data_IF_349771414347
#
_entry.id   IF_349771414347
#
_cell.length_a   1.000
_cell.length_b   1.000
_cell.length_c   1.000
_cell.angle_alpha   90.00
_cell.angle_beta   90.00
_cell.angle_gamma   90.00
#
_symmetry.space_group_name_H-M   'P 1'
#
loop_
_entity.id
_entity.type
_entity.pdbx_description
1 polymer ?
#
# COMPACT_ATOMS: atom_id res chain seq x y z
N UNK A 1 21.53 -13.49 12.82
CA UNK A 1 20.28 -13.83 11.94
C UNK A 1 19.65 -13.52 12.86
N UNK A 2 18.39 -12.46 12.85
CA UNK A 2 17.29 -12.66 13.68
C UNK A 2 16.67 -14.29 13.13
N UNK A 3 16.34 -14.67 14.76
CA UNK A 3 15.36 -16.24 14.60
C UNK A 3 13.91 -16.08 14.17
N UNK A 4 13.63 -16.65 13.79
CA UNK A 4 12.15 -16.16 13.27
C UNK A 4 11.15 -16.54 13.99
N UNK A 5 10.13 -15.22 13.92
CA UNK A 5 9.20 -15.16 15.02
C UNK A 5 8.13 -15.99 14.77
N UNK A 6 7.50 -17.02 15.44
CA UNK A 6 6.31 -17.95 15.17
C UNK A 6 4.91 -16.98 15.30
N UNK A 7 4.55 -17.17 14.53
CA UNK A 7 3.29 -16.52 14.25
C UNK A 7 2.07 -17.68 13.46
N UNK A 8 1.06 -17.42 14.95
CA UNK A 8 -0.09 -18.67 14.14
C UNK A 8 -0.70 -17.97 12.82
N UNK A 9 -1.57 -18.46 12.24
CA UNK A 9 -2.66 -18.42 10.85
C UNK A 9 -3.51 -17.68 11.34
N UNK A 10 -4.28 -17.73 12.61
CA UNK A 10 -4.85 -16.64 13.21
C UNK A 10 -5.00 -15.78 13.97
N UNK A 11 -3.48 -15.44 13.76
CA UNK A 11 -3.02 -14.54 14.83
C UNK A 11 -3.67 -13.04 14.45
N UNK A 12 -4.18 -12.28 15.02
CA UNK A 12 -4.54 -11.11 15.28
C UNK A 12 -3.52 -9.88 15.84
N UNK A 13 -3.22 -8.50 15.55
CA UNK A 13 -2.42 -8.03 16.99
C UNK A 13 -3.71 -8.01 17.85
N UNK A 14 -3.22 -7.70 19.00
CA UNK A 14 -4.35 -6.89 20.12
C UNK A 14 -4.04 -6.04 20.69
N UNK A 15 -4.76 -5.11 21.68
CA UNK A 15 -4.24 -4.26 22.03
C UNK A 15 -3.59 -4.44 23.60
N UNK A 16 -4.25 -5.38 23.81
CA UNK A 16 -3.07 -5.76 25.41
C UNK A 16 -2.07 -6.82 25.17
N UNK A 17 -1.56 -6.50 24.00
CA UNK A 17 0.13 -7.14 23.71
C UNK A 17 1.05 -5.45 23.36
N UNK A 18 2.31 -5.28 23.78
CA UNK A 18 3.58 -4.37 24.13
C UNK A 18 2.74 -4.00 21.76
N UNK A 19 2.79 -2.37 22.59
CA UNK A 19 2.68 -2.23 20.72
C UNK A 19 4.03 -2.12 19.99
N UNK A 20 4.03 -2.95 18.60
CA UNK A 20 5.03 -3.10 17.80
C UNK A 20 6.27 -4.04 18.47
N UNK A 21 5.50 -5.08 19.01
CA UNK A 21 6.39 -6.45 19.80
C UNK A 21 6.65 -7.00 18.41
N UNK A 22 7.79 -7.72 18.86
CA UNK A 22 8.15 -9.10 17.42
C UNK A 22 6.83 -9.44 16.91
N UNK A 23 6.08 -9.94 17.41
CA UNK A 23 4.79 -10.83 16.80
C UNK A 23 4.50 -9.94 15.72
N UNK A 24 3.80 -8.89 16.11
CA UNK A 24 2.76 -7.57 15.80
C UNK A 24 3.67 -7.13 14.50
N UNK A 25 5.51 -6.42 15.00
CA UNK A 25 6.18 -6.08 13.90
C UNK A 25 6.37 -7.41 12.32
N UNK A 26 6.10 -8.77 12.66
CA UNK A 26 6.36 -9.65 12.19
C UNK A 26 5.25 -9.56 11.32
N UNK A 27 3.97 -9.86 11.58
CA UNK A 27 2.45 -9.75 11.41
C UNK A 27 2.16 -8.61 10.16
N UNK A 28 2.89 -7.67 10.44
CA UNK A 28 2.67 -6.38 9.54
C UNK A 28 3.66 -6.70 8.63
N UNK A 29 4.92 -6.95 8.64
CA UNK A 29 5.91 -7.42 7.42
C UNK A 29 5.54 -8.19 6.66
N UNK A 30 4.68 -9.41 6.79
CA UNK A 30 4.18 -10.46 6.26
C UNK A 30 3.20 -10.00 5.60
N UNK A 31 2.38 -9.39 6.15
CA UNK A 31 0.80 -8.83 5.51
C UNK A 31 1.82 -7.39 4.48
N UNK A 32 2.77 -6.85 4.02
CA UNK A 32 3.23 -6.17 3.62
C UNK A 32 3.66 -6.92 2.39
N UNK A 33 4.66 -8.08 2.46
CA UNK A 33 5.35 -8.56 1.77
C UNK A 33 4.15 -9.03 0.35
N UNK A 34 3.34 -9.94 1.23
CA UNK A 34 2.29 -10.52 0.16
C UNK A 34 1.58 -9.65 -0.41
N UNK A 35 1.14 -8.45 -0.17
CA UNK A 35 0.09 -7.26 -0.92
C UNK A 35 1.23 -6.82 -1.77
N UNK A 36 2.79 -6.73 -1.74
CA UNK A 36 3.47 -6.52 -2.96
C UNK A 36 3.91 -7.68 -3.67
N UNK A 37 3.70 -8.72 -3.41
CA UNK A 37 3.90 -9.84 -4.31
C UNK A 37 2.84 -9.87 -5.28
N UNK A 38 1.40 -10.09 -4.61
CA UNK A 38 0.04 -9.64 -5.35
C UNK A 38 0.07 -7.91 -6.44
N UNK A 39 0.75 -6.81 -6.21
CA UNK A 39 0.86 -6.07 -7.15
C UNK A 39 1.55 -5.92 -8.62
N UNK A 40 2.79 -6.90 -7.72
CA UNK A 40 3.38 -6.67 -8.97
C UNK A 40 2.94 -7.96 -9.86
N UNK A 41 2.52 -9.00 -8.84
CA UNK A 41 1.79 -10.15 -10.04
C UNK A 41 0.87 -9.21 -11.07
N UNK A 42 -0.02 -8.66 -10.69
CA UNK A 42 -1.48 -7.95 -11.22
C UNK A 42 -0.64 -7.22 -12.52
N UNK A 43 0.29 -5.95 -11.76
CA UNK A 43 1.16 -5.22 -12.78
C UNK A 43 2.16 -6.33 -14.20
N UNK A 44 2.42 -7.14 -13.64
CA UNK A 44 2.71 -8.63 -14.91
C UNK A 44 1.89 -8.82 -15.84
N UNK A 45 0.58 -9.00 -15.28
CA UNK A 45 -0.93 -9.37 -15.83
C UNK A 45 -1.12 -8.13 -16.95
N UNK A 46 -1.37 -7.01 -16.36
CA UNK A 46 -1.48 -6.05 -17.05
C UNK A 46 -0.42 -5.39 -18.39
N UNK A 47 0.64 -5.58 -18.28
CA UNK A 47 1.90 -5.22 -18.94
C UNK A 47 1.05 -6.40 -20.28
N UNK A 48 1.25 -7.60 -20.10
CA UNK A 48 0.80 -8.99 -20.90
C UNK A 48 0.04 -8.48 -22.00
N UNK A 49 -1.34 -8.29 -20.85
CA UNK A 49 -2.52 -7.57 -21.88
C UNK A 49 -2.57 -6.72 -23.06
N UNK A 50 -1.57 -5.94 -22.16
CA UNK A 50 -1.36 -4.81 -23.31
C UNK A 50 -0.41 -5.01 -24.40
N UNK A 51 0.19 -5.90 -24.19
CA UNK A 51 0.92 -6.51 -25.31
C UNK A 51 -0.10 -7.17 -26.41
N UNK A 52 -0.64 -7.54 -26.23
CA UNK A 52 -1.95 -8.85 -26.89
C UNK A 52 -2.75 -8.11 -27.58
N UNK A 53 -3.34 -6.70 -27.03
CA UNK A 53 -3.68 -5.81 -27.88
C UNK A 53 -3.16 -5.16 -28.92
N UNK A 54 -2.03 -4.69 -28.83
CA UNK A 54 -1.27 -4.10 -30.00
C UNK A 54 -1.25 -5.12 -30.85
N UNK A 55 -1.56 -5.90 -31.25
CA UNK A 55 -1.19 -7.19 -32.34
C UNK A 55 -2.70 -7.03 -33.02
N UNK A 56 -3.83 -6.74 -32.78
CA UNK A 56 -5.07 -6.62 -33.50
C UNK A 56 -5.63 -5.51 -33.53
N UNK A 57 -5.48 -4.34 -34.38
CA UNK A 57 -6.42 -3.11 -33.84
C UNK A 57 -7.33 -3.08 -35.90
N UNK A 58 -8.51 -3.69 -35.36
CA UNK A 58 -9.16 -3.79 -37.04
C UNK A 58 -10.03 -2.41 -37.84
N UNK A 59 -10.59 -1.09 -36.51
CA UNK A 59 -10.82 0.29 -36.99
C UNK A 59 -10.56 0.78 -36.16
N UNK A 60 -11.14 2.62 -36.87
CA UNK A 60 -10.99 3.61 -35.85
C UNK A 60 -11.38 4.04 -34.80
N UNK A 61 -12.66 3.27 -35.06
CA UNK A 61 -13.43 3.73 -33.65
C UNK A 61 -12.90 2.22 -32.57
N UNK A 62 -12.22 0.89 -32.74
CA UNK A 62 -11.71 0.30 -31.99
C UNK A 62 -10.56 0.86 -31.32
N UNK A 63 -10.13 1.51 -32.11
CA UNK A 63 -8.74 2.13 -31.77
C UNK A 63 -8.98 3.14 -31.08
N UNK A 64 -9.85 3.65 -31.05
CA UNK A 64 -10.09 5.08 -29.78
C UNK A 64 -10.61 4.30 -28.72
N UNK A 65 -11.86 2.95 -28.13
CA UNK A 65 -11.67 2.75 -27.54
C UNK A 65 -10.75 1.81 -26.82
N UNK A 66 -9.64 0.99 -27.64
CA UNK A 66 -7.84 0.47 -26.74
C UNK A 66 -7.44 1.47 -26.37
N UNK A 67 -6.92 2.96 -27.01
CA UNK A 67 -6.34 4.34 -26.41
C UNK A 67 -7.29 4.38 -25.58
N UNK A 68 -8.06 4.48 -24.79
CA UNK A 68 -8.78 4.53 -24.06
C UNK A 68 -8.66 3.67 -22.76
N UNK A 69 -8.69 2.42 -23.18
CA UNK A 69 -8.14 0.87 -21.92
C UNK A 69 -6.83 1.33 -21.84
N UNK A 70 -6.13 1.52 -22.71
CA UNK A 70 -4.37 1.49 -22.27
C UNK A 70 -4.38 2.89 -21.80
N UNK A 71 -4.92 3.99 -21.91
CA UNK A 71 -4.50 4.96 -20.53
C UNK A 71 -5.61 4.57 -19.51
N UNK A 72 -6.50 3.99 -18.84
CA UNK A 72 -6.74 3.50 -18.04
C UNK A 72 -5.80 2.48 -17.06
N UNK A 73 -5.66 1.28 -17.95
CA UNK A 73 -4.33 0.68 -17.93
C UNK A 73 -2.99 0.80 -16.72
N UNK A 74 -2.14 1.85 -18.19
CA UNK A 74 -1.24 2.94 -17.83
C UNK A 74 -1.68 3.94 -16.14
N UNK A 75 -2.46 4.39 -16.07
CA UNK A 75 -2.72 4.83 -14.87
C UNK A 75 -3.18 4.02 -13.26
N UNK A 76 -3.57 2.68 -13.97
CA UNK A 76 -3.58 1.26 -12.64
C UNK A 76 -2.37 1.21 -12.36
N UNK A 77 -1.42 0.78 -13.32
CA UNK A 77 -0.03 0.34 -13.53
C UNK A 77 0.62 1.32 -12.35
N UNK A 78 0.27 2.84 -12.84
CA UNK A 78 1.58 4.04 -12.10
C UNK A 78 0.56 4.09 -10.61
N UNK A 79 -0.47 3.66 -10.43
CA UNK A 79 -1.59 3.39 -8.81
C UNK A 79 -0.73 2.31 -8.33
N UNK A 80 -0.41 1.14 -8.55
CA UNK A 80 0.26 -0.10 -8.37
C UNK A 80 1.37 0.22 -8.22
N UNK A 81 2.50 1.19 -9.33
CA UNK A 81 4.10 1.44 -8.63
C UNK A 81 4.26 2.19 -7.62
N UNK A 82 3.69 3.37 -7.05
CA UNK A 82 2.96 4.40 -6.04
C UNK A 82 2.72 3.73 -4.69
N UNK A 83 1.76 2.85 -4.74
CA UNK A 83 1.52 1.93 -3.91
C UNK A 83 3.06 0.70 -3.43
N UNK A 84 3.66 -0.07 -4.12
CA UNK A 84 4.61 -0.56 -4.01
C UNK A 84 5.98 0.28 -3.24
N UNK A 85 5.99 1.70 -4.09
CA UNK A 85 6.79 2.48 -3.04
C UNK A 85 6.60 2.97 -1.92
N UNK A 86 5.52 2.90 -1.29
CA UNK A 86 4.96 3.00 -0.38
C UNK A 86 4.83 1.66 0.69
N UNK A 87 4.69 0.72 0.03
CA UNK A 87 5.02 -0.66 0.84
C UNK A 87 6.62 -0.86 1.16
N UNK A 88 7.48 -0.30 0.30
CA UNK A 88 9.04 -0.38 0.72
C UNK A 88 9.26 0.66 1.49
N UNK A 89 8.85 1.94 1.56
CA UNK A 89 8.62 2.73 2.51
C UNK A 89 8.44 2.04 3.82
N UNK A 90 7.20 1.38 3.94
CA UNK A 90 6.61 0.87 5.53
C UNK A 90 7.87 -0.34 6.08
N UNK A 91 8.22 -1.24 4.76
CA UNK A 91 8.99 -2.36 5.49
C UNK A 91 10.52 -1.62 5.66
N UNK A 92 10.92 -0.61 5.29
CA UNK A 92 12.18 -0.17 5.50
C UNK A 92 11.84 0.60 7.02
N UNK A 93 10.78 0.94 7.16
CA UNK A 93 10.67 1.92 8.37
C UNK A 93 10.11 0.28 9.67
N UNK A 94 9.65 -0.38 9.04
CA UNK A 94 9.87 -2.14 10.32
C UNK A 94 11.34 -2.36 10.50
N UNK A 95 12.31 -2.62 9.55
CA UNK A 95 13.76 -2.04 9.74
C UNK A 95 14.49 -1.42 10.62
N UNK A 96 13.80 0.26 10.76
CA UNK A 96 14.39 1.00 11.75
C UNK A 96 13.54 0.89 12.90
N UNK A 97 13.03 0.21 13.49
CA UNK A 97 11.99 0.63 14.54
C UNK A 97 11.18 1.59 14.57
N UNK A 98 10.66 2.07 13.25
CA UNK A 98 9.69 3.14 13.56
C UNK A 98 8.30 3.35 12.79
N UNK A 99 8.29 1.59 12.38
CA UNK A 99 6.91 1.51 11.69
C UNK A 99 5.56 1.52 12.58
N UNK A 100 4.28 1.74 12.39
CA UNK A 100 3.45 2.15 13.50
C UNK A 100 3.08 3.20 14.10
N UNK A 101 4.08 4.06 14.45
CA UNK A 101 4.02 5.61 14.68
C UNK A 101 3.54 6.87 14.04
N UNK A 102 3.02 7.66 13.83
CA UNK A 102 2.46 8.43 13.58
C UNK A 102 3.31 9.34 13.04
N UNK A 103 3.86 9.78 11.78
CA UNK A 103 5.10 11.05 11.41
C UNK A 103 4.61 11.95 12.15
N UNK A 104 3.85 12.80 12.53
CA UNK A 104 2.83 13.61 12.66
C UNK A 104 3.30 14.17 13.94
N UNK A 105 3.00 12.84 14.68
CA UNK A 105 2.29 12.98 16.43
C UNK A 105 3.43 12.62 17.26
N UNK A 106 4.04 11.61 17.15
CA UNK A 106 4.77 10.26 16.86
C UNK A 106 4.10 9.96 18.22
N UNK A 107 2.46 9.45 17.95
CA UNK A 107 1.99 8.43 19.21
C UNK A 107 1.87 6.90 17.68
N UNK A 108 1.59 6.25 19.15
CA UNK A 108 1.03 4.49 17.87
C UNK A 108 -0.25 5.37 17.09
N UNK A 109 0.22 4.48 15.80
CA UNK A 109 -1.01 4.46 14.95
C UNK A 109 -2.06 3.42 15.42
N UNK A 110 -3.34 3.48 15.40
CA UNK A 110 -4.23 1.97 16.21
C UNK A 110 -4.04 1.22 15.51
N UNK A 111 -3.69 -0.09 15.87
CA UNK A 111 -3.32 -1.72 15.46
C UNK A 111 -4.90 -1.48 14.39
N UNK A 112 -5.92 -1.44 15.10
CA UNK A 112 -7.15 -1.63 13.70
C UNK A 112 -7.14 -0.84 11.99
N UNK A 113 -6.46 0.20 12.42
CA UNK A 113 -5.98 1.30 11.43
C UNK A 113 -4.74 0.84 10.12
N UNK A 114 -3.89 0.11 10.93
CA UNK A 114 -2.55 -0.17 10.59
C UNK A 114 -3.29 -1.57 9.66
N UNK A 115 -4.13 -2.47 10.39
CA UNK A 115 -4.59 -3.72 9.61
C UNK A 115 -5.23 -3.33 8.41
N UNK A 116 -6.04 -2.66 8.70
CA UNK A 116 -6.91 -1.88 7.37
C UNK A 116 -5.94 -1.21 6.52
N UNK A 117 -5.15 -0.61 6.64
CA UNK A 117 -4.39 0.22 5.82
C UNK A 117 -2.39 0.02 6.37
N UNK A 118 -1.52 -1.03 5.89
CA UNK A 118 -0.56 -1.12 6.99
C UNK A 118 0.75 0.04 6.34
N UNK A 119 0.26 0.76 5.22
CA UNK A 119 1.11 1.44 4.83
C UNK A 119 0.89 2.77 5.47
N UNK A 120 -0.44 3.02 6.47
CA UNK A 120 -0.96 4.18 7.13
C UNK A 120 0.74 4.45 7.81
N UNK A 121 0.97 6.09 7.42
CA UNK A 121 1.94 6.86 8.41
C UNK A 121 1.59 7.90 9.10
N UNK A 122 0.02 7.79 9.52
CA UNK A 122 -0.41 9.13 10.13
C UNK A 122 -1.50 8.24 11.17
N UNK A 123 -1.98 8.59 12.17
CA UNK A 123 -3.16 8.45 12.82
C UNK A 123 -4.52 8.90 12.07
N UNK A 124 -5.51 8.49 11.95
CA UNK A 124 -6.73 9.03 11.54
C UNK A 124 -7.02 10.12 11.96
N UNK A 125 -6.92 10.85 13.20
CA UNK A 125 -7.03 12.36 13.83
C UNK A 125 -6.33 13.19 13.11
N UNK A 126 -5.12 12.74 13.19
CA UNK A 126 -3.23 13.58 11.79
C UNK A 126 -3.88 13.43 10.68
N UNK A 127 -4.75 12.23 9.57
CA UNK A 127 -5.07 12.58 8.68
C UNK A 127 -6.15 13.52 8.37
N UNK A 128 -6.80 13.34 9.22
CA UNK A 128 -7.97 14.25 8.74
C UNK A 128 -7.49 15.84 9.05
N UNK A 129 -6.84 16.44 9.91
CA UNK A 129 -6.42 17.50 10.51
C UNK A 129 -5.68 18.41 8.72
N UNK A 130 -4.57 16.92 8.21
CA UNK A 130 -4.15 17.50 7.09
C UNK A 130 -4.94 17.62 5.96
N UNK A 131 -5.93 16.93 5.56
CA UNK A 131 -7.04 16.85 4.54
C UNK A 131 -7.42 18.23 4.96
N UNK A 132 -8.19 18.69 6.31
CA UNK A 132 -8.34 20.15 6.47
C UNK A 132 -7.90 21.49 6.20
N UNK A 133 -6.54 21.05 6.28
CA UNK A 133 -5.32 21.88 6.25
C UNK A 133 -5.26 22.42 4.80
N UNK A 134 -5.23 21.50 3.76
CA UNK A 134 -5.28 21.33 2.25
C UNK A 134 -6.51 22.52 1.52
N UNK A 135 -7.43 21.54 1.94
CA UNK A 135 -8.51 21.92 1.74
C UNK A 135 -8.87 23.68 1.81
N UNK A 136 -8.63 24.02 3.21
CA UNK A 136 -8.44 25.21 3.53
C UNK A 136 -7.90 26.60 2.34
N UNK A 137 -6.35 25.87 2.25
CA UNK A 137 -5.16 26.32 1.72
C UNK A 137 -5.73 26.65 0.01
N UNK A 138 -6.62 25.32 -0.45
CA UNK A 138 -7.21 25.48 -1.89
C UNK A 138 -8.21 26.47 -2.03
N UNK A 139 -9.09 26.80 -0.81
CA UNK A 139 -10.47 28.16 -0.84
C UNK A 139 -10.11 29.17 -0.86
N UNK A 140 -8.49 29.47 -0.88
CA UNK A 140 -8.06 31.04 -0.25
C UNK A 140 -6.97 31.23 -1.63
#
# INVERSE_FOLDING_TARGET
>A
MKAEVFIADDYHPADDEPFMNERQTEYFRRKLLVWKAELLEDSRDTVAGMKDQTRNIPDIADRASEETDRALELRTRDRQRKLVSKIDAALRRIDDGEYGYCEITGEPISLKRLDARPIATMSLEAQERHERREKVHRDD
#
